data_IF_549980970104
#
_entry.id   IF_549980970104
#
_cell.length_a   1.000
_cell.length_b   1.000
_cell.length_c   1.000
_cell.angle_alpha   90.00
_cell.angle_beta   90.00
_cell.angle_gamma   90.00
#
_symmetry.space_group_name_H-M   'P 1'
#
loop_
_entity.id
_entity.type
_entity.pdbx_description
1 polymer ?
#
# COMPACT_ATOMS: atom_id res chain seq x y z
N UNK A 1 -6.00 9.90 20.84
CA UNK A 1 -6.61 9.74 19.21
C UNK A 1 -6.02 8.56 18.84
N UNK A 2 -7.14 7.31 18.30
CA UNK A 2 -7.29 5.98 18.92
C UNK A 2 -6.44 5.51 17.70
N UNK A 3 -5.54 4.42 18.11
CA UNK A 3 -4.18 3.91 17.66
C UNK A 3 -5.06 2.83 16.83
N UNK A 4 -6.13 2.84 16.41
CA UNK A 4 -7.34 1.48 15.60
C UNK A 4 -7.25 1.43 14.13
N UNK A 5 -5.94 2.90 13.83
CA UNK A 5 -6.19 3.09 11.78
C UNK A 5 -5.09 2.08 11.39
N UNK A 6 -3.84 1.39 11.88
CA UNK A 6 -2.93 0.87 11.99
C UNK A 6 -3.06 -1.05 12.53
N UNK A 7 -3.47 -1.92 11.19
CA UNK A 7 -3.44 -3.16 11.33
C UNK A 7 -1.76 -3.32 11.49
N UNK A 8 -1.59 -4.03 12.48
CA UNK A 8 0.35 -4.42 11.93
C UNK A 8 0.09 -6.09 11.69
N UNK A 9 0.20 -6.61 10.17
CA UNK A 9 -0.22 -7.87 9.82
C UNK A 9 0.59 -8.64 10.08
N UNK A 10 2.15 -8.08 9.75
CA UNK A 10 3.33 -9.17 10.29
C UNK A 10 4.32 -8.62 10.65
N UNK A 11 5.18 -8.96 11.61
CA UNK A 11 6.53 -8.74 11.78
C UNK A 11 7.98 -9.61 11.51
N UNK A 12 8.77 -9.92 10.83
CA UNK A 12 9.36 -10.63 10.63
C UNK A 12 10.50 -10.37 10.88
N UNK A 13 11.60 -10.94 11.50
CA UNK A 13 13.22 -11.05 12.07
C UNK A 13 14.02 -11.89 11.34
N UNK A 14 14.34 -10.72 10.32
CA UNK A 14 15.55 -11.23 9.22
C UNK A 14 16.91 -11.32 9.15
N UNK A 15 17.99 -11.94 8.85
CA UNK A 15 19.21 -11.72 9.12
C UNK A 15 19.79 -11.56 7.54
N UNK A 16 20.52 -10.38 7.69
CA UNK A 16 20.73 -9.94 6.09
C UNK A 16 22.25 -9.57 6.18
N UNK A 17 23.44 -10.47 5.95
CA UNK A 17 24.66 -9.40 5.89
C UNK A 17 25.18 -9.73 7.08
N UNK A 18 24.87 -10.41 8.00
CA UNK A 18 24.64 -10.58 9.59
C UNK A 18 24.74 -9.23 10.25
N UNK A 19 23.65 -8.64 10.17
CA UNK A 19 23.19 -7.59 10.74
C UNK A 19 21.25 -8.07 10.57
N UNK A 20 20.88 -8.69 12.38
CA UNK A 20 19.46 -8.58 12.37
C UNK A 20 18.58 -7.10 11.68
N UNK A 21 17.61 -7.50 10.82
CA UNK A 21 16.68 -6.23 10.86
C UNK A 21 15.31 -6.85 10.50
N UNK A 22 14.54 -6.26 11.46
CA UNK A 22 13.13 -6.57 12.10
C UNK A 22 12.35 -5.80 10.94
N UNK A 23 11.66 -6.49 9.88
CA UNK A 23 10.74 -5.71 8.68
C UNK A 23 9.52 -6.41 9.39
N UNK A 24 9.12 -4.86 9.37
CA UNK A 24 7.80 -4.35 9.77
C UNK A 24 7.00 -4.70 8.43
N UNK A 25 5.59 -5.03 8.31
CA UNK A 25 4.59 -5.40 7.69
C UNK A 25 3.14 -4.73 8.30
N UNK A 26 2.44 -3.29 7.75
CA UNK A 26 1.64 -3.19 8.36
C UNK A 26 0.41 -2.64 7.35
N UNK A 27 -0.96 -2.52 7.25
CA UNK A 27 -1.61 -1.92 6.53
C UNK A 27 -2.72 -1.05 7.68
N UNK A 28 -3.03 0.15 6.65
CA UNK A 28 -3.99 0.85 7.03
C UNK A 28 -5.08 1.32 6.06
N UNK A 29 -6.31 1.70 6.95
CA UNK A 29 -7.19 2.18 5.67
C UNK A 29 -6.86 3.53 4.92
N UNK A 30 -7.27 3.91 3.68
CA UNK A 30 -6.70 4.79 2.47
C UNK A 30 -8.30 5.00 1.87
N UNK A 31 -8.59 6.69 1.47
CA UNK A 31 -9.64 7.18 0.53
C UNK A 31 -9.28 7.02 -0.79
N UNK A 32 -10.12 6.19 -1.59
CA UNK A 32 -9.59 6.70 -3.11
C UNK A 32 -9.51 7.82 -3.71
N UNK A 33 -9.02 9.19 -3.89
CA UNK A 33 -9.42 10.07 -4.29
C UNK A 33 -9.70 10.47 -5.48
N UNK A 34 -8.93 9.85 -6.50
CA UNK A 34 -8.87 9.68 -8.34
C UNK A 34 -8.96 8.33 -8.94
N UNK A 35 -10.01 8.04 -9.91
CA UNK A 35 -9.67 7.04 -10.18
C UNK A 35 -9.65 7.29 -12.21
N UNK A 36 -8.69 7.05 -12.92
CA UNK A 36 -8.58 7.22 -13.78
C UNK A 36 -8.26 6.05 -15.16
N UNK A 37 -9.34 5.63 -16.20
CA UNK A 37 -8.87 4.39 -16.88
C UNK A 37 -7.89 4.77 -17.94
N UNK A 38 -6.91 3.89 -18.21
CA UNK A 38 -5.85 3.52 -19.22
C UNK A 38 -5.24 2.28 -19.97
N UNK A 39 -5.32 1.99 -20.90
CA UNK A 39 -5.51 0.90 -21.63
C UNK A 39 -5.46 -0.30 -21.17
N UNK A 40 -6.37 -0.97 -20.22
CA UNK A 40 -6.74 -1.97 -19.81
C UNK A 40 -6.63 -2.12 -18.28
N UNK A 41 -6.01 -0.84 -17.71
CA UNK A 41 -5.57 -0.61 -16.36
C UNK A 41 -6.49 0.82 -15.94
N UNK A 42 -6.73 0.72 -14.54
CA UNK A 42 -6.71 1.60 -13.69
C UNK A 42 -5.56 2.46 -12.91
N UNK A 43 -5.71 3.95 -13.37
CA UNK A 43 -4.55 4.69 -12.42
C UNK A 43 -5.43 5.07 -10.91
N UNK A 44 -5.22 4.71 -10.45
CA UNK A 44 -5.63 5.04 -8.92
C UNK A 44 -5.14 5.80 -7.65
N UNK A 45 -5.24 7.29 -7.87
CA UNK A 45 -4.91 7.44 -6.20
C UNK A 45 -5.55 7.57 -5.03
N UNK A 46 -4.73 7.10 -4.47
CA UNK A 46 -5.15 7.03 -2.84
C UNK A 46 -5.18 8.21 -1.69
N UNK A 47 -5.60 8.49 -0.69
CA UNK A 47 -5.06 9.59 0.44
C UNK A 47 -5.14 8.56 1.45
N UNK A 48 -3.77 8.54 2.22
CA UNK A 48 -3.76 8.32 3.90
C UNK A 48 -3.56 9.31 3.99
N UNK A 49 -4.91 8.99 5.15
CA UNK A 49 -5.44 9.97 6.40
C UNK A 49 -4.64 9.97 7.35
N UNK A 50 -3.81 9.13 7.72
CA UNK A 50 -3.12 9.18 8.51
C UNK A 50 -1.70 10.14 8.91
N UNK A 51 -0.99 9.74 7.73
CA UNK A 51 0.11 10.74 7.02
C UNK A 51 -0.32 12.04 6.24
N UNK A 52 -1.45 12.32 5.38
CA UNK A 52 -2.11 12.99 4.67
C UNK A 52 -1.01 12.90 3.25
N UNK A 53 -0.67 11.62 3.03
CA UNK A 53 -0.04 11.60 1.67
C UNK A 53 -1.03 11.06 0.70
N UNK A 54 -0.72 11.25 -0.32
CA UNK A 54 -0.97 10.45 -1.46
C UNK A 54 0.06 9.15 -1.84
N UNK A 55 -0.74 8.22 -2.43
CA UNK A 55 -0.04 7.23 -3.29
C UNK A 55 -1.06 7.02 -4.56
N UNK A 56 0.24 7.12 -5.85
CA UNK A 56 -0.35 6.79 -6.95
C UNK A 56 -0.45 5.58 -7.48
N UNK A 57 -0.85 4.55 -7.92
CA UNK A 57 -0.88 3.31 -8.38
C UNK A 57 -1.21 3.08 -9.66
N UNK A 58 -0.29 2.95 -10.14
CA UNK A 58 -0.34 3.27 -12.36
C UNK A 58 -1.26 1.55 -12.69
N UNK A 59 -1.19 0.84 -12.26
CA UNK A 59 -1.66 -0.82 -12.81
C UNK A 59 -2.55 -1.63 -12.03
N UNK A 60 -3.36 -0.86 -11.59
CA UNK A 60 -4.53 -1.49 -10.83
C UNK A 60 -5.58 -2.47 -12.30
N UNK A 61 -5.72 -3.60 -11.54
CA UNK A 61 -6.62 -4.33 -12.42
C UNK A 61 -7.82 -3.81 -12.47
N UNK A 62 -8.62 -3.44 -14.43
CA UNK A 62 -9.86 -3.11 -14.06
C UNK A 62 -10.56 -4.41 -14.18
N UNK A 63 -10.54 -5.50 -13.48
CA UNK A 63 -11.76 -6.06 -12.94
C UNK A 63 -12.59 -6.01 -11.82
N UNK A 64 -13.39 -6.55 -11.32
CA UNK A 64 -14.41 -6.22 -10.51
C UNK A 64 -13.42 -6.84 -8.74
N UNK A 65 -13.83 -5.47 -8.15
CA UNK A 65 -14.58 -4.81 -7.60
C UNK A 65 -14.16 -3.57 -8.63
N UNK A 66 -15.41 -2.74 -8.89
CA UNK A 66 -15.38 -1.19 -9.32
C UNK A 66 -14.72 -0.69 -8.45
N UNK A 67 -13.77 0.59 -8.48
CA UNK A 67 -13.20 1.57 -7.35
C UNK A 67 -13.46 2.75 -8.14
N UNK A 68 -14.47 3.22 -7.25
CA UNK A 68 -14.50 4.65 -7.19
C UNK A 68 -13.83 5.65 -6.10
N UNK A 69 -14.16 7.30 -6.56
CA UNK A 69 -13.82 7.70 -5.84
C UNK A 69 -14.54 8.07 -4.43
N UNK A 70 -14.21 8.29 -3.22
CA UNK A 70 -14.84 7.95 -2.10
C UNK A 70 -14.85 6.45 -1.42
N UNK A 71 -14.22 5.45 -2.08
CA UNK A 71 -14.12 3.99 -1.81
C UNK A 71 -12.89 4.11 -0.58
N UNK A 72 -12.82 3.50 0.36
CA UNK A 72 -12.46 2.32 1.47
C UNK A 72 -11.55 1.11 0.72
N UNK A 73 -10.02 1.68 1.06
CA UNK A 73 -9.32 0.75 0.78
C UNK A 73 -8.48 0.78 1.67
N UNK A 74 -7.20 -0.84 1.41
CA UNK A 74 -6.39 -0.73 2.28
C UNK A 74 -5.24 -0.50 1.91
N UNK A 75 -4.11 0.18 2.15
CA UNK A 75 -2.24 0.49 1.88
C UNK A 75 -1.57 -0.49 2.82
N UNK A 76 -0.87 -1.14 2.23
CA UNK A 76 0.37 -2.00 3.13
C UNK A 76 1.46 -1.16 2.54
N UNK A 77 2.64 -1.77 3.63
CA UNK A 77 3.38 -1.51 3.74
C UNK A 77 4.45 -2.37 4.34
N UNK A 78 5.72 -2.49 3.14
CA UNK A 78 6.34 -3.22 3.53
C UNK A 78 8.02 -3.00 3.39
N UNK A 79 8.74 -3.20 4.39
CA UNK A 79 9.66 -2.68 4.36
C UNK A 79 10.81 -4.03 3.26
N UNK A 80 11.61 -3.42 2.73
CA UNK A 80 12.63 -3.82 2.30
C UNK A 80 13.82 -4.29 2.73
N UNK A 81 13.49 -5.76 2.96
CA UNK A 81 14.94 -6.26 3.16
C UNK A 81 16.89 -5.94 2.85
N UNK A 82 16.40 -5.47 1.60
CA UNK A 82 17.96 -4.29 0.94
C UNK A 82 17.51 -2.71 1.19
N UNK A 83 18.71 -1.66 1.47
CA UNK A 83 18.26 -0.84 0.99
C UNK A 83 18.70 0.00 -0.61
N UNK A 84 17.65 0.13 -1.80
CA UNK A 84 17.74 0.66 -2.42
C UNK A 84 18.21 1.72 -3.06
N UNK A 85 19.18 2.46 -3.47
CA UNK A 85 19.25 4.20 -3.60
C UNK A 85 17.55 4.99 -3.26
N UNK A 86 17.53 5.46 -2.38
CA UNK A 86 15.95 6.21 -3.19
C UNK A 86 14.99 5.35 -3.00
N UNK A 87 14.92 4.26 -2.77
CA UNK A 87 13.56 3.28 -2.23
C UNK A 87 13.69 2.56 -1.41
N UNK A 88 12.67 3.06 0.11
CA UNK A 88 12.72 2.61 1.23
C UNK A 88 12.08 1.64 1.71
N UNK A 89 10.71 1.78 1.06
CA UNK A 89 9.83 0.73 1.00
C UNK A 89 8.64 0.25 -0.57
N UNK A 90 7.93 -0.75 0.16
CA UNK A 90 7.12 -1.51 -1.12
C UNK A 90 5.56 -0.70 -0.31
N UNK A 91 4.84 -0.28 -1.02
CA UNK A 91 3.61 0.53 -0.72
C UNK A 91 2.42 -0.71 -1.75
N UNK A 92 1.96 -1.43 -1.23
CA UNK A 92 0.76 -2.09 -1.92
C UNK A 92 -0.85 -1.85 -1.55
N UNK A 93 -1.47 -1.58 -2.33
CA UNK A 93 -3.41 -1.41 -2.51
C UNK A 93 -3.93 -2.84 -2.51
N UNK A 94 -4.60 -2.74 -1.38
CA UNK A 94 -5.43 -3.81 -1.49
C UNK A 94 -7.26 -3.22 -0.86
N UNK A 95 -8.08 -4.29 -1.44
CA UNK A 95 -8.90 -4.20 -1.14
C UNK A 95 -9.52 -4.79 0.75
N UNK A 96 -10.76 -4.15 0.83
CA UNK A 96 -11.08 -4.47 2.48
C UNK A 96 -11.34 -6.09 2.72
N UNK A 97 -11.16 -7.43 1.83
CA UNK A 97 -11.18 -8.06 2.23
C UNK A 97 -9.29 -8.61 2.09
N UNK A 98 -8.99 -8.14 1.62
CA UNK A 98 -7.49 -8.12 1.67
C UNK A 98 -6.89 -8.52 0.17
N UNK A 99 -7.87 -8.42 -0.73
CA UNK A 99 -6.61 -9.19 -2.03
C UNK A 99 -6.09 -7.64 -2.47
N UNK A 100 -4.77 -8.02 -3.04
CA UNK A 100 -4.14 -7.10 -3.85
C UNK A 100 -4.44 -6.70 -5.34
N UNK A 101 -4.30 -5.41 -5.00
CA UNK A 101 -5.19 -4.45 -6.59
C UNK A 101 -3.87 -4.19 -7.20
N UNK A 102 -3.01 -3.65 -6.74
CA UNK A 102 -1.40 -2.90 -7.05
C UNK A 102 -0.46 -2.92 -6.30
N UNK A 103 0.89 -2.18 -6.97
CA UNK A 103 1.86 -2.07 -5.83
C UNK A 103 2.75 -1.03 -6.21
N UNK A 104 3.28 -0.12 -5.26
CA UNK A 104 4.78 0.94 -5.72
C UNK A 104 5.64 0.84 -5.05
N UNK A 105 6.45 1.49 -5.22
CA UNK A 105 7.62 1.75 -4.53
C UNK A 105 8.16 3.35 -4.26
N UNK A 106 8.56 3.60 -2.79
CA UNK A 106 8.98 5.04 -2.67
C UNK A 106 10.24 4.99 -2.03
#
# INVERSE_FOLDING_TARGET
MADNDIDVVQTTETEIGGIKKTLKKFKRKCTVVRVAQAKGWRNVVVSDSKENKKFFFGKVINSPPEINPGDELYIGFEELPYELPGIKQKIILMTLDGFQLDWTQV
#
